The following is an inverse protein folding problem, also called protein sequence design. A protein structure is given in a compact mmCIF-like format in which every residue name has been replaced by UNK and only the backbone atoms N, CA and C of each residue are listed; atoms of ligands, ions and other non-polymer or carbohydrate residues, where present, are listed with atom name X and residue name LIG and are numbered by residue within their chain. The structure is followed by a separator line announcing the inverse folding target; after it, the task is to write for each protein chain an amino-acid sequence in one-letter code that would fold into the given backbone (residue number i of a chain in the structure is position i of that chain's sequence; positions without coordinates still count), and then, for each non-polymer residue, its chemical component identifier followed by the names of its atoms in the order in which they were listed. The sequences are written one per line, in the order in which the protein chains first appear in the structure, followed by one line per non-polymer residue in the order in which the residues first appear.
data_IF_430826675379
#
_entry.id   IF_430826675379
#
_cell.length_a   1.000
_cell.length_b   1.000
_cell.length_c   1.000
_cell.angle_alpha   90.00
_cell.angle_beta   90.00
_cell.angle_gamma   90.00
#
_symmetry.space_group_name_H-M   'P 1'
#
loop_
_entity.id
_entity.type
_entity.pdbx_description
1 polymer ?
#
# COMPACT_ATOMS: atom_id res chain seq x y z
N UNK A 1 -10.14 -13.22 29.49
CA UNK A 1 -9.19 -12.93 28.47
C UNK A 1 -9.71 -13.27 26.97
N UNK A 2 -9.89 -14.91 26.99
CA UNK A 2 -10.44 -14.91 25.54
C UNK A 2 -11.55 -15.19 24.76
N UNK A 3 -12.88 -14.78 25.76
CA UNK A 3 -14.05 -14.11 25.37
C UNK A 3 -14.14 -12.63 24.62
N UNK A 4 -12.93 -11.91 24.91
CA UNK A 4 -13.13 -10.41 24.87
C UNK A 4 -12.24 -10.09 23.29
N UNK A 5 -11.29 -11.23 23.00
CA UNK A 5 -10.47 -11.29 21.62
C UNK A 5 -11.02 -12.06 20.90
N UNK A 6 -12.01 -12.80 21.06
CA UNK A 6 -13.17 -13.47 19.82
C UNK A 6 -13.96 -12.58 19.40
N UNK A 7 -14.24 -11.91 20.14
CA UNK A 7 -15.55 -10.91 20.02
C UNK A 7 -15.13 -9.88 18.95
N UNK A 8 -13.80 -9.36 19.48
CA UNK A 8 -13.22 -7.81 18.96
C UNK A 8 -12.68 -8.86 16.98
N UNK A 9 -12.19 -9.81 17.05
CA UNK A 9 -12.38 -10.81 15.63
C UNK A 9 -13.28 -10.44 15.02
N UNK A 10 -14.72 -11.07 15.60
CA UNK A 10 -15.99 -11.23 14.59
C UNK A 10 -16.58 -10.06 14.13
N UNK A 11 -16.16 -8.63 14.92
CA UNK A 11 -16.57 -7.05 14.88
C UNK A 11 -15.74 -6.77 13.98
N UNK A 12 -14.87 -6.96 13.64
CA UNK A 12 -13.34 -6.47 12.83
C UNK A 12 -13.86 -7.11 11.25
N UNK A 13 -14.41 -8.57 11.54
CA UNK A 13 -14.47 -9.47 10.50
C UNK A 13 -16.10 -8.99 9.75
N UNK A 14 -16.89 -8.59 10.28
CA UNK A 14 -18.51 -7.71 10.10
C UNK A 14 -18.02 -6.42 9.43
N UNK A 15 -17.11 -6.06 10.15
CA UNK A 15 -16.33 -4.31 9.66
C UNK A 15 -16.15 -4.92 8.15
N UNK A 16 -15.21 -5.33 7.99
CA UNK A 16 -14.66 -5.95 6.56
C UNK A 16 -15.30 -6.31 5.44
N UNK A 17 -16.40 -7.23 6.16
CA UNK A 17 -17.26 -7.73 5.25
C UNK A 17 -18.54 -6.63 4.63
N UNK A 18 -19.14 -5.55 5.82
CA UNK A 18 -19.72 -4.84 5.13
C UNK A 18 -18.84 -3.50 4.28
N UNK A 19 -17.70 -3.03 4.85
CA UNK A 19 -17.03 -2.11 3.53
C UNK A 19 -16.63 -2.94 2.47
N UNK A 20 -16.12 -4.32 2.30
CA UNK A 20 -16.29 -4.94 1.06
C UNK A 20 -17.21 -4.70 0.22
N UNK A 21 -18.19 -5.26 0.66
CA UNK A 21 -19.77 -5.20 -0.05
C UNK A 21 -19.39 -4.00 -0.50
N UNK A 22 -19.68 -2.66 0.09
CA UNK A 22 -20.03 -1.80 0.05
C UNK A 22 -18.84 -1.00 -1.64
N UNK A 23 -17.99 -1.50 -0.89
CA UNK A 23 -16.71 -1.19 -2.31
C UNK A 23 -16.93 -2.17 -3.68
N UNK A 24 -17.41 -3.15 -3.76
CA UNK A 24 -17.63 -3.74 -4.89
C UNK A 24 -19.15 -3.18 -5.49
N UNK A 25 -20.14 -2.47 -4.73
CA UNK A 25 -21.18 -2.12 -4.85
C UNK A 25 -21.02 -1.00 -5.85
N UNK A 26 -19.85 0.04 -5.97
CA UNK A 26 -19.19 1.19 -6.65
C UNK A 26 -18.81 0.55 -7.70
N UNK A 27 -18.38 -0.49 -7.81
CA UNK A 27 -17.11 -0.97 -9.11
C UNK A 27 -18.17 -1.08 -10.18
N UNK A 28 -17.91 -0.57 -11.91
CA UNK A 28 -18.70 -0.71 -12.45
C UNK A 28 -19.12 -2.21 -13.09
N UNK A 29 -19.64 -2.97 -13.75
CA UNK A 29 -19.86 -4.12 -14.38
C UNK A 29 -18.82 -4.35 -15.07
N UNK A 30 -17.72 -3.83 -15.83
CA UNK A 30 -16.82 -4.18 -16.48
C UNK A 30 -15.75 -4.37 -15.20
N UNK A 31 -15.77 -3.65 -14.14
CA UNK A 31 -14.83 -3.74 -12.75
C UNK A 31 -14.62 -5.12 -12.55
N UNK A 32 -15.86 -5.35 -12.06
CA UNK A 32 -16.60 -6.74 -11.37
C UNK A 32 -16.04 -7.89 -12.57
N UNK A 33 -16.50 -7.58 -13.27
CA UNK A 33 -15.93 -8.92 -14.23
C UNK A 33 -14.62 -9.01 -14.49
N UNK A 34 -13.05 -7.92 -14.27
CA UNK A 34 -12.14 -7.87 -14.80
C UNK A 34 -11.71 -8.63 -13.17
N UNK A 35 -12.02 -8.36 -11.87
CA UNK A 35 -12.12 -8.81 -10.56
C UNK A 35 -12.13 -10.19 -10.22
N UNK A 36 -13.24 -10.57 -11.01
CA UNK A 36 -13.82 -11.99 -11.15
C UNK A 36 -12.95 -12.73 -12.08
N UNK A 37 -11.93 -12.48 -12.89
CA UNK A 37 -11.41 -13.21 -14.07
C UNK A 37 -9.71 -12.96 -13.41
N UNK A 38 -9.58 -12.87 -12.23
CA UNK A 38 -8.47 -12.72 -11.62
C UNK A 38 -7.95 -14.11 -11.33
N UNK A 39 -6.48 -14.20 -11.45
CA UNK A 39 -6.40 -15.82 -10.98
C UNK A 39 -5.64 -15.78 -10.11
N UNK A 40 -5.61 -17.05 -9.03
CA UNK A 40 -5.35 -17.32 -7.60
C UNK A 40 -3.87 -16.58 -7.40
N UNK A 41 -2.95 -16.65 -7.96
CA UNK A 41 -1.51 -15.76 -8.25
C UNK A 41 -1.38 -14.56 -8.66
N UNK A 42 -2.05 -13.75 -9.54
CA UNK A 42 -1.71 -12.61 -9.85
C UNK A 42 -1.53 -11.33 -8.80
N UNK A 43 -2.05 -11.89 -7.58
CA UNK A 43 -1.95 -10.94 -6.37
C UNK A 43 -0.83 -11.84 -5.35
N UNK A 44 0.13 -10.92 -5.62
CA UNK A 44 1.42 -11.55 -4.23
C UNK A 44 0.86 -10.99 -3.39
N UNK A 45 1.18 -11.89 -1.92
CA UNK A 45 1.09 -10.96 -0.92
C UNK A 45 1.96 -11.63 0.32
N UNK A 46 3.23 -10.41 0.24
CA UNK A 46 4.27 -10.67 1.17
C UNK A 46 3.97 -10.31 2.46
N UNK A 47 4.02 -10.80 3.56
CA UNK A 47 3.59 -10.70 4.58
C UNK A 47 4.51 -10.13 5.55
N UNK A 48 3.73 -8.55 6.62
CA UNK A 48 4.59 -8.15 7.50
C UNK A 48 4.52 -8.13 8.84
N UNK A 49 4.62 -7.37 9.77
CA UNK A 49 4.29 -7.31 10.73
C UNK A 49 3.18 -7.05 11.64
N UNK A 50 2.68 -5.91 11.09
CA UNK A 50 1.72 -5.59 11.37
C UNK A 50 0.31 -5.26 10.41
N UNK A 51 0.53 -4.99 8.89
CA UNK A 51 -0.29 -5.32 8.22
C UNK A 51 -0.62 -6.33 7.53
N UNK A 52 -1.91 -6.18 7.65
CA UNK A 52 -2.82 -7.43 6.95
C UNK A 52 -3.86 -7.19 5.73
N UNK A 53 -3.39 -6.73 4.55
CA UNK A 53 -4.21 -7.01 3.20
C UNK A 53 -4.76 -8.03 2.90
N UNK A 54 -3.93 -9.36 3.34
CA UNK A 54 -5.13 -10.57 2.91
C UNK A 54 -6.24 -10.53 3.73
N UNK A 55 -6.57 -9.89 4.54
CA UNK A 55 -7.97 -9.80 5.45
C UNK A 55 -8.87 -9.14 4.13
N UNK A 56 -8.43 -7.78 3.75
CA UNK A 56 -9.12 -6.69 2.55
C UNK A 56 -9.19 -7.78 1.51
N UNK A 57 -8.09 -8.65 0.98
CA UNK A 57 -8.75 -9.09 -0.15
C UNK A 57 -9.53 -10.87 0.09
N UNK A 58 -9.32 -10.94 1.15
CA UNK A 58 -10.52 -12.06 1.17
C UNK A 58 -11.50 -11.67 1.60
N UNK A 59 -12.04 -10.76 2.16
CA UNK A 59 -13.28 -10.07 2.05
C UNK A 59 -13.88 -9.41 0.72
N UNK A 60 -13.29 -8.71 -0.02
CA UNK A 60 -13.43 -8.51 -1.35
C UNK A 60 -13.25 -9.51 -2.61
N UNK A 61 -13.33 -10.59 -2.08
CA UNK A 61 -13.32 -12.02 -2.54
C UNK A 61 -11.98 -12.01 -3.96
N UNK A 62 -10.94 -11.23 -4.05
CA UNK A 62 -10.09 -10.94 -4.66
C UNK A 62 -8.78 -12.10 -4.23
N UNK A 63 -8.38 -13.05 -5.26
CA UNK A 63 -7.72 -14.44 -5.05
C UNK A 63 -6.13 -13.44 -4.53
N UNK A 64 -5.40 -14.56 -4.33
CA UNK A 64 -4.03 -13.81 -3.57
C UNK A 64 -3.19 -14.94 -3.27
N UNK A 65 -2.03 -14.95 -3.47
CA UNK A 65 -1.38 -16.04 -2.59
C UNK A 65 -0.14 -15.42 -1.67
N UNK A 66 0.08 -15.72 -0.54
CA UNK A 66 1.02 -15.45 0.10
C UNK A 66 2.29 -16.81 -0.14
N UNK A 67 3.44 -15.40 -0.12
CA UNK A 67 4.75 -15.60 -0.33
C UNK A 67 5.68 -15.24 0.46
N UNK A 68 6.70 -15.99 1.71
CA UNK A 68 7.23 -15.39 2.57
C UNK A 68 8.21 -14.79 2.03
N UNK A 69 9.36 -13.40 3.01
CA UNK A 69 9.92 -13.10 2.31
C UNK A 69 11.29 -13.44 1.56
N UNK A 70 11.73 -14.26 2.53
CA UNK A 70 12.84 -14.91 1.94
C UNK A 70 12.77 -16.14 0.40
N UNK A 71 11.35 -16.32 0.71
CA UNK A 71 10.78 -17.44 -0.49
C UNK A 71 10.64 -17.00 -2.07
N UNK A 72 11.03 -15.34 -1.73
CA UNK A 72 10.61 -14.54 -2.98
C UNK A 72 11.92 -14.95 -3.77
N UNK A 73 13.51 -14.63 -3.45
CA UNK A 73 14.22 -15.30 -3.86
C UNK A 73 14.47 -16.30 -4.86
N UNK A 74 13.64 -17.56 -4.70
CA UNK A 74 12.93 -18.24 -5.31
C UNK A 74 11.99 -18.58 -6.28
N UNK A 75 11.00 -17.48 -5.54
CA UNK A 75 9.56 -17.88 -6.03
C UNK A 75 9.29 -16.99 -7.74
N UNK A 76 9.24 -17.87 -8.72
CA UNK A 76 8.80 -17.35 -10.46
C UNK A 76 7.76 -16.60 -10.11
N UNK A 77 8.30 -15.21 -9.74
CA UNK A 77 7.37 -14.27 -10.20
C UNK A 77 7.41 -13.63 -11.63
N UNK A 78 6.33 -13.46 -12.06
CA UNK A 78 6.20 -12.66 -13.36
C UNK A 78 5.11 -11.27 -13.92
N UNK A 79 6.51 -10.88 -13.77
CA UNK A 79 6.63 -9.49 -14.41
C UNK A 79 5.07 -8.72 -15.07
N UNK A 80 4.47 -9.61 -15.90
CA UNK A 80 3.69 -9.00 -17.11
C UNK A 80 1.96 -9.32 -16.31
N UNK A 81 2.27 -9.96 -15.49
CA UNK A 81 0.59 -10.40 -14.73
C UNK A 81 0.48 -10.31 -13.31
N UNK A 82 1.69 -10.04 -12.75
CA UNK A 82 1.59 -9.78 -11.39
C UNK A 82 1.78 -8.68 -10.66
N UNK A 83 0.69 -8.58 -10.06
CA UNK A 83 1.28 -6.93 -8.11
C UNK A 83 1.79 -7.87 -7.20
N UNK A 84 2.33 -7.13 -6.96
CA UNK A 84 3.27 -7.92 -5.05
C UNK A 84 2.81 -6.93 -4.59
N UNK A 85 2.10 -6.96 -3.59
CA UNK A 85 1.49 -6.13 -1.96
C UNK A 85 3.13 -6.47 -0.93
N UNK A 86 3.51 -5.47 -0.53
CA UNK A 86 4.46 -5.95 0.76
C UNK A 86 4.36 -4.78 1.66
N UNK A 87 3.71 -5.97 2.80
CA UNK A 87 3.21 -5.41 4.16
C UNK A 87 4.72 -5.01 4.80
N UNK A 88 4.15 -4.33 5.87
CA UNK A 88 5.51 -3.32 6.63
C UNK A 88 5.64 -4.45 6.80
N UNK A 89 7.33 -4.25 7.37
CA UNK A 89 7.96 -5.30 8.42
C UNK A 89 9.05 -4.70 9.02
N UNK A 90 9.00 -5.42 10.79
CA UNK A 90 10.09 -4.81 11.01
C UNK A 90 11.60 -4.45 10.37
N UNK A 91 11.85 -5.84 10.18
CA UNK A 91 12.85 -5.98 8.63
C UNK A 91 12.86 -6.90 7.25
N UNK A 92 13.59 -6.46 6.39
CA UNK A 92 13.01 -6.77 5.48
C UNK A 92 14.85 -7.57 4.70
N UNK A 93 15.13 -8.48 3.91
CA UNK A 93 16.49 -8.80 3.29
C UNK A 93 16.35 -7.90 2.53
N UNK A 94 17.98 -7.44 2.19
CA UNK A 94 18.24 -6.43 1.14
C UNK A 94 18.35 -7.02 -0.42
N UNK A 95 19.02 -8.31 0.24
CA UNK A 95 18.30 -9.04 -1.85
C UNK A 95 17.74 -9.12 -2.29
N UNK A 96 16.47 -9.67 -1.25
CA UNK A 96 14.57 -9.77 -1.35
C UNK A 96 14.21 -8.56 -1.73
N UNK A 97 14.71 -7.33 -1.32
CA UNK A 97 14.83 -6.16 -1.68
C UNK A 97 14.71 -5.63 -3.27
N UNK A 98 16.28 -6.19 -3.65
CA UNK A 98 17.07 -6.04 -4.69
C UNK A 98 16.27 -6.93 -5.75
N UNK A 99 15.49 -8.15 -5.83
CA UNK A 99 14.88 -8.86 -6.45
C UNK A 99 13.73 -8.23 -6.68
N UNK A 100 12.73 -7.48 -6.09
CA UNK A 100 11.67 -6.70 -6.29
C UNK A 100 12.06 -5.91 -7.34
N UNK A 101 13.15 -4.96 -7.22
CA UNK A 101 13.67 -4.08 -8.25
C UNK A 101 13.80 -4.70 -9.35
N UNK A 102 14.47 -6.18 -9.20
CA UNK A 102 14.41 -6.71 -10.85
C UNK A 102 12.73 -6.83 -11.09
N UNK A 103 12.16 -7.81 -10.31
CA UNK A 103 10.39 -7.85 -11.04
C UNK A 103 9.77 -6.63 -11.34
N UNK A 104 10.26 -5.29 -10.70
CA UNK A 104 9.55 -4.29 -11.43
C UNK A 104 9.94 -3.56 -12.87
N UNK A 105 11.78 -3.83 -12.55
CA UNK A 105 12.17 -3.18 -14.20
C UNK A 105 11.63 -3.64 -15.14
N UNK A 106 11.55 -5.27 -14.60
CA UNK A 106 10.83 -6.30 -15.76
C UNK A 106 9.56 -6.12 -15.95
N UNK A 107 8.60 -5.26 -15.64
CA UNK A 107 7.31 -4.63 -15.90
C UNK A 107 6.31 -4.76 -14.62
N UNK A 108 6.76 -5.70 -14.14
CA UNK A 108 6.08 -6.01 -12.49
C UNK A 108 5.47 -4.84 -11.43
N UNK A 109 4.23 -4.49 -10.98
CA UNK A 109 3.94 -3.89 -10.14
C UNK A 109 4.21 -4.21 -8.59
N UNK A 110 4.75 -3.33 -7.78
CA UNK A 110 4.51 -3.55 -6.45
C UNK A 110 3.87 -2.13 -5.73
N UNK A 111 2.93 -2.53 -4.53
CA UNK A 111 2.93 -1.79 -3.93
C UNK A 111 2.87 -1.82 -2.62
N UNK A 112 3.71 -0.80 -1.66
CA UNK A 112 4.24 -1.22 -0.55
C UNK A 112 3.39 -0.22 0.61
N UNK A 113 3.61 -0.21 1.95
CA UNK A 113 3.20 0.21 3.10
C UNK A 113 3.93 0.55 4.23
N UNK A 114 4.09 1.74 4.81
CA UNK A 114 4.67 2.50 5.89
C UNK A 114 6.31 2.08 5.92
N UNK A 115 6.46 1.34 6.53
CA UNK A 115 7.70 0.75 6.95
C UNK A 115 8.84 -0.16 5.76
N UNK A 116 7.99 0.01 5.06
CA UNK A 116 8.56 -0.43 3.73
C UNK A 116 9.61 0.43 3.21
N UNK A 117 8.94 1.77 3.01
CA UNK A 117 10.05 2.67 2.78
C UNK A 117 11.46 2.89 3.05
N UNK A 118 11.77 2.37 4.19
CA UNK A 118 13.14 2.15 4.66
C UNK A 118 13.49 0.68 4.36
N UNK A 119 12.49 -0.05 4.48
CA UNK A 119 13.52 -1.63 4.47
C UNK A 119 13.49 -2.14 2.98
N UNK A 120 12.58 -1.60 2.15
CA UNK A 120 12.50 -2.24 0.85
C UNK A 120 13.15 -0.94 -0.23
N UNK A 121 12.16 0.40 -0.05
CA UNK A 121 12.02 1.49 -1.47
C UNK A 121 13.58 2.06 -1.34
N UNK A 122 13.70 2.30 0.23
CA UNK A 122 14.92 3.23 0.44
C UNK A 122 16.31 2.06 -0.23
N UNK A 123 16.70 1.01 0.15
CA UNK A 123 17.26 -0.02 -0.19
C UNK A 123 17.32 -0.15 -1.66
N UNK A 124 16.60 -0.80 -2.25
CA UNK A 124 16.09 -0.92 -3.80
C UNK A 124 15.46 -0.18 -4.63
N UNK A 125 15.32 1.28 -4.49
CA UNK A 125 14.96 2.62 -5.36
C UNK A 125 15.30 3.95 -4.61
N UNK A 126 16.38 4.13 -3.62
CA UNK A 126 16.92 4.76 -2.80
C UNK A 126 16.99 6.27 -3.74
N UNK A 127 17.37 6.03 -5.02
CA UNK A 127 17.83 7.41 -6.19
C UNK A 127 15.82 8.03 -6.21
N UNK A 128 14.34 7.16 -5.56
CA UNK A 128 13.80 7.89 -6.22
C UNK A 128 12.95 8.45 -4.79
N UNK A 129 13.09 7.56 -3.63
CA UNK A 129 12.47 8.02 -2.47
C UNK A 129 13.25 7.74 -1.19
N UNK A 130 12.92 7.80 0.01
CA UNK A 130 14.13 7.58 1.32
C UNK A 130 13.26 7.73 2.46
N UNK A 131 13.57 7.60 3.38
CA UNK A 131 13.08 8.17 4.43
C UNK A 131 13.64 8.90 5.01
N UNK A 132 13.25 9.88 5.35
CA UNK A 132 13.80 11.60 5.54
C UNK A 132 14.33 11.42 7.52
N UNK A 133 14.25 10.27 8.13
CA UNK A 133 15.22 9.98 8.89
C UNK A 133 14.34 10.80 9.86
N UNK A 134 12.98 10.72 10.41
CA UNK A 134 12.22 11.03 11.23
C UNK A 134 10.68 10.12 11.50
N UNK A 135 10.71 10.09 12.77
CA UNK A 135 9.20 9.28 12.85
C UNK A 135 8.04 10.04 13.31
N UNK A 136 7.17 9.61 12.92
CA UNK A 136 5.48 10.26 13.31
C UNK A 136 4.61 9.80 14.57
N UNK A 137 4.53 10.97 15.24
CA UNK A 137 3.50 10.76 16.27
C UNK A 137 2.41 9.87 16.07
N UNK A 138 1.54 9.44 16.87
CA UNK A 138 -0.08 8.83 16.68
C UNK A 138 -1.08 10.22 16.80
N UNK A 139 -1.39 10.99 15.77
CA UNK A 139 -1.77 11.92 15.28
C UNK A 139 -2.87 11.28 14.45
N UNK A 140 -3.61 12.85 14.08
CA UNK A 140 -4.15 12.49 12.87
C UNK A 140 -4.54 14.23 12.07
N UNK A 141 -3.63 13.84 10.58
CA UNK A 141 -3.16 15.58 9.79
C UNK A 141 -4.48 15.19 8.98
N UNK A 142 -4.52 16.59 8.08
CA UNK A 142 -5.36 16.78 7.21
C UNK A 142 -4.75 16.58 6.00
N UNK A 143 -5.11 15.53 4.74
CA UNK A 143 -4.80 15.14 3.37
C UNK A 143 -5.40 15.99 2.55
N UNK A 144 -5.11 16.01 1.33
CA UNK A 144 -5.26 16.62 0.05
C UNK A 144 -5.11 15.58 -0.98
N UNK A 145 -5.81 15.23 -2.09
CA UNK A 145 -5.45 14.41 -3.30
C UNK A 145 -5.52 15.44 -4.24
N UNK A 146 -4.17 15.06 -4.78
CA UNK A 146 -3.38 16.06 -5.99
C UNK A 146 -3.85 15.90 -7.15
N UNK A 147 -4.43 14.48 -7.87
CA UNK A 147 -4.58 13.71 -8.92
C UNK A 147 -5.88 13.23 -8.70
N UNK A 148 -7.40 13.87 -8.71
CA UNK A 148 -8.27 13.10 -8.64
C UNK A 148 -8.92 12.00 -9.46
N UNK A 149 -8.46 12.25 -10.40
CA UNK A 149 -8.49 11.48 -11.62
C UNK A 149 -7.89 9.92 -11.73
N UNK A 150 -6.31 10.31 -11.31
CA UNK A 150 -5.81 8.74 -10.75
C UNK A 150 -6.34 7.69 -10.62
N UNK A 151 -6.27 6.90 -11.21
CA UNK A 151 -7.16 4.94 -11.07
C UNK A 151 -6.70 4.56 -9.42
N UNK A 152 -5.37 5.03 -9.22
CA UNK A 152 -5.12 4.55 -7.71
C UNK A 152 -5.70 5.13 -6.65
N UNK A 153 -5.98 6.39 -7.40
CA UNK A 153 -6.81 7.37 -5.87
C UNK A 153 -8.72 7.82 -6.18
N UNK A 154 -8.86 7.31 -7.77
CA UNK A 154 -10.55 7.42 -7.84
C UNK A 154 -11.22 6.85 -7.06
N UNK A 155 -11.96 7.73 -6.55
CA UNK A 155 -13.19 7.10 -5.87
C UNK A 155 -12.88 7.15 -3.92
N UNK A 156 -11.42 7.72 -4.06
CA UNK A 156 -10.98 7.37 -2.57
C UNK A 156 -11.09 8.16 -1.48
N UNK A 157 -11.86 9.87 -1.78
CA UNK A 157 -12.58 10.70 -1.24
C UNK A 157 -13.58 10.98 -1.85
N UNK A 158 -14.80 11.10 -1.14
CA UNK A 158 -16.12 11.44 -1.48
C UNK A 158 -16.26 12.54 -2.68
N UNK A 159 -17.28 12.27 -3.39
CA UNK A 159 -17.18 13.61 -4.24
C UNK A 159 -18.46 15.00 -3.44
N UNK A 160 -18.90 14.90 -2.51
CA UNK A 160 -19.04 15.77 -1.37
C UNK A 160 -18.38 16.97 -1.24
N UNK A 161 -18.87 18.30 -2.22
CA UNK A 161 -18.32 19.44 -1.52
C UNK A 161 -18.61 19.53 -0.06
N UNK A 162 -17.74 19.62 0.16
CA UNK A 162 -17.26 20.02 2.07
C UNK A 162 -16.38 18.98 3.28
N UNK A 163 -15.86 17.54 2.18
CA UNK A 163 -15.05 16.81 3.01
C UNK A 163 -13.64 17.64 3.13
N UNK A 164 -13.33 17.89 4.45
CA UNK A 164 -11.88 17.80 4.92
C UNK A 164 -11.24 16.48 5.30
N UNK A 165 -10.75 15.83 4.27
CA UNK A 165 -10.08 14.07 4.28
C UNK A 165 -8.99 14.59 5.60
N UNK A 166 -9.36 13.41 6.34
CA UNK A 166 -8.11 13.30 7.57
C UNK A 166 -7.56 11.44 7.46
N UNK A 167 -6.39 11.51 7.39
CA UNK A 167 -5.38 10.76 7.48
C UNK A 167 -4.58 10.37 9.16
N UNK A 168 -5.12 9.19 9.86
CA UNK A 168 -4.32 8.65 10.66
C UNK A 168 -3.17 8.32 10.93
N UNK A 169 -1.58 8.94 11.04
CA UNK A 169 -0.56 8.90 11.24
C UNK A 169 -0.25 7.74 12.54
N UNK A 170 0.09 6.32 12.53
CA UNK A 170 0.54 5.69 13.55
C UNK A 170 1.05 6.16 14.24
N UNK A 171 2.25 5.72 15.54
CA UNK A 171 3.18 6.24 15.81
C UNK A 171 4.07 5.08 15.39
N UNK A 172 5.20 5.55 15.28
CA UNK A 172 6.71 5.43 13.97
C UNK A 172 6.20 5.12 12.56
N UNK A 173 5.65 5.59 11.99
CA UNK A 173 5.27 5.64 10.67
C UNK A 173 6.72 6.78 9.93
N UNK A 174 6.80 6.27 8.65
CA UNK A 174 8.11 7.00 8.25
C UNK A 174 7.34 7.89 7.02
N UNK A 175 7.76 9.18 7.44
CA UNK A 175 7.53 10.23 6.41
C UNK A 175 8.73 10.26 5.60
N UNK A 176 8.11 10.17 3.98
CA UNK A 176 8.71 10.32 2.43
C UNK A 176 9.41 11.66 2.59
N UNK A 177 11.19 11.09 1.76
CA UNK A 177 11.77 12.44 1.32
C UNK A 177 11.94 11.70 -0.30
N UNK A 178 11.48 12.65 -0.84
CA UNK A 178 11.01 12.36 -2.61
C UNK A 178 12.58 12.89 -2.79
N UNK A 179 13.58 12.32 -3.65
CA UNK A 179 14.62 12.06 -4.10
C UNK A 179 14.81 12.52 -5.07
N UNK A 180 13.67 12.50 -6.39
CA UNK A 180 13.83 12.47 -7.72
C UNK A 180 12.43 12.99 -7.83
N UNK A 181 12.24 14.30 -7.50
CA UNK A 181 11.15 14.70 -7.76
C UNK A 181 10.41 14.91 -9.16
N UNK A 182 11.07 14.35 -10.63
CA UNK A 182 10.45 14.44 -11.87
C UNK A 182 9.75 12.86 -11.93
N UNK A 183 10.60 11.79 -11.43
CA UNK A 183 10.07 10.53 -11.74
C UNK A 183 8.97 10.38 -10.84
N UNK A 184 9.03 10.93 -9.69
CA UNK A 184 7.78 10.59 -8.66
C UNK A 184 6.86 11.63 -8.28
N UNK A 185 5.37 10.95 -8.36
CA UNK A 185 4.35 11.52 -8.38
C UNK A 185 3.72 11.34 -6.97
N UNK A 186 3.37 12.22 -6.27
CA UNK A 186 2.39 12.74 -5.19
C UNK A 186 1.46 12.70 -5.60
N UNK A 187 0.13 11.58 -5.14
CA UNK A 187 -1.04 11.53 -5.33
C UNK A 187 -2.08 11.78 -4.05
N UNK A 188 -1.24 11.65 -2.90
CA UNK A 188 -2.14 12.36 -1.62
C UNK A 188 -1.14 13.15 -0.97
N UNK A 189 -1.13 14.17 -0.26
CA UNK A 189 -0.45 14.91 0.42
C UNK A 189 -0.76 15.53 1.83
N UNK A 190 -0.39 16.10 2.76
CA UNK A 190 -0.65 17.41 3.77
C UNK A 190 0.76 18.11 3.96
N UNK A 191 -0.33 19.12 4.03
CA UNK A 191 0.61 20.92 4.63
C UNK A 191 0.72 20.66 5.83
N UNK A 192 0.37 19.50 7.15
CA UNK A 192 0.67 19.41 8.19
C UNK A 192 1.39 18.10 8.33
N UNK A 193 1.23 17.52 7.28
CA UNK A 193 2.58 16.72 7.93
C UNK A 193 4.07 17.55 7.08
N UNK A 194 3.99 17.88 6.45
CA UNK A 194 5.10 18.71 6.13
C UNK A 194 5.68 19.91 7.24
N UNK A 195 4.51 20.55 7.55
CA UNK A 195 5.30 21.54 9.06
C UNK A 195 6.04 20.31 10.02
N UNK A 196 5.23 19.38 10.22
CA UNK A 196 5.36 18.35 11.58
C UNK A 196 7.04 18.12 11.06
N UNK A 197 7.25 17.01 10.01
CA UNK A 197 8.09 16.24 9.78
C UNK A 197 8.73 16.68 8.65
N UNK A 198 8.82 17.73 7.98
CA UNK A 198 9.31 18.32 6.26
C UNK A 198 9.39 16.84 5.17
N UNK A 199 7.94 16.22 5.62
CA UNK A 199 7.41 15.72 4.94
C UNK A 199 5.87 15.74 4.14
N UNK A 200 5.83 16.28 2.90
CA UNK A 200 4.29 16.10 2.48
C UNK A 200 3.57 15.37 1.77
N UNK A 201 4.05 14.36 1.78
CA UNK A 201 3.86 13.37 0.84
C UNK A 201 3.12 12.20 1.94
N UNK A 202 1.90 11.57 1.62
CA UNK A 202 1.10 10.45 1.73
C UNK A 202 1.33 9.36 0.99
N UNK A 203 0.70 9.32 -0.27
CA UNK A 203 1.11 8.18 -0.54
C UNK A 203 1.60 8.95 -2.64
N UNK A 204 2.69 7.97 -2.74
CA UNK A 204 3.29 8.15 -4.22
C UNK A 204 2.63 7.28 -5.03
N UNK A 205 3.55 7.23 -6.36
CA UNK A 205 4.04 6.41 -7.31
C UNK A 205 4.62 6.76 -7.96
N UNK A 206 5.60 6.04 -8.78
CA UNK A 206 6.57 6.40 -9.61
C UNK A 206 7.07 5.09 -10.39
N UNK A 207 7.98 4.97 -11.57
CA UNK A 207 7.55 4.01 -12.80
C UNK A 207 9.30 3.41 -12.86
N UNK A 208 9.47 2.59 -12.67
CA UNK A 208 11.21 2.15 -12.79
C UNK A 208 11.13 1.12 -13.71
N UNK A 209 11.98 0.91 -14.96
CA UNK A 209 12.36 0.58 -15.80
C UNK A 209 11.39 0.39 -16.78
N UNK A 210 10.73 -1.12 -17.32
CA UNK A 210 9.43 -1.23 -18.46
C UNK A 210 8.15 -0.64 -17.77
#
# INVERSE_FOLDING_TARGET
STQHHNACQSDMADAYELGSAMAREHLSTEDKKLLDGIGDDTVIVVPGTYDHIHQVLKSLKIPFKIVEQTELLTYPLRPEDQTVYVNCANSFPPDVAHRLRQFVNDGGQIITTDWALKNVLEVAFGEFVRHNGSMTGDEVVGIQVNDPTNPIVAGFLPAAQHVDPQWWLESSSYPIEIVDAQSVRVLIKSDELNKKYNSHAVLITFDCGK
#
